data_IF_497969577948
#
_entry.id   IF_497969577948
#
_cell.length_a   1.000
_cell.length_b   1.000
_cell.length_c   1.000
_cell.angle_alpha   90.00
_cell.angle_beta   90.00
_cell.angle_gamma   90.00
#
_symmetry.space_group_name_H-M   'P 1'
#
loop_
_entity.id
_entity.type
_entity.pdbx_description
1 polymer ?
#
# COMPACT_ATOMS: atom_id res chain seq x y z
N UNK A 1 22.01 -6.37 -16.68
CA UNK A 1 20.36 -6.91 -16.84
C UNK A 1 20.84 -8.19 -15.62
N UNK A 2 20.10 -8.28 -14.59
CA UNK A 2 20.13 -9.31 -13.53
C UNK A 2 19.32 -9.03 -12.81
N UNK A 3 18.70 -10.19 -12.57
CA UNK A 3 17.29 -9.95 -12.24
C UNK A 3 17.54 -10.73 -10.74
N UNK A 4 17.45 -9.59 -10.06
CA UNK A 4 17.48 -9.79 -8.03
C UNK A 4 16.48 -10.52 -7.59
N UNK A 5 16.27 -12.13 -8.06
CA UNK A 5 15.84 -13.47 -6.96
C UNK A 5 15.77 -13.21 -5.87
N UNK A 6 14.51 -13.07 -5.26
CA UNK A 6 14.63 -12.52 -3.88
C UNK A 6 15.29 -14.03 -3.04
N UNK A 7 15.99 -13.87 -1.83
CA UNK A 7 16.75 -14.29 -1.46
C UNK A 7 16.27 -16.30 -1.02
N UNK A 8 16.66 -17.06 -1.53
CA UNK A 8 15.65 -18.55 -1.34
C UNK A 8 15.66 -18.86 -0.17
N UNK A 9 16.52 -18.10 1.09
CA UNK A 9 16.20 -17.67 2.39
C UNK A 9 15.06 -17.28 3.07
N UNK A 10 14.90 -16.00 2.44
CA UNK A 10 13.88 -14.94 2.40
C UNK A 10 12.69 -15.29 1.78
N UNK A 11 12.68 -16.20 0.71
CA UNK A 11 11.44 -16.92 0.51
C UNK A 11 10.82 -17.77 0.92
N UNK A 12 11.69 -18.49 1.40
CA UNK A 12 11.32 -19.89 2.09
C UNK A 12 10.79 -19.51 3.56
N UNK A 13 11.35 -18.21 3.82
CA UNK A 13 10.94 -17.89 5.74
C UNK A 13 9.10 -17.67 5.00
N UNK A 14 9.19 -16.26 4.26
CA UNK A 14 7.88 -16.59 3.32
C UNK A 14 6.86 -17.39 3.43
N UNK A 15 7.08 -18.49 3.00
CA UNK A 15 6.59 -19.67 3.00
C UNK A 15 5.82 -20.58 3.94
N UNK A 16 6.87 -20.33 5.28
CA UNK A 16 6.89 -21.02 6.29
C UNK A 16 5.37 -20.20 7.07
N UNK A 17 6.02 -19.13 7.16
CA UNK A 17 5.04 -18.02 7.59
C UNK A 17 3.98 -17.73 7.20
N UNK A 18 3.29 -18.34 5.66
CA UNK A 18 2.19 -18.20 4.81
C UNK A 18 1.98 -16.38 4.60
N UNK A 19 2.75 -15.72 4.71
CA UNK A 19 3.60 -14.31 4.26
C UNK A 19 2.32 -13.84 2.68
N UNK A 20 1.13 -13.33 3.34
CA UNK A 20 0.98 -12.21 1.97
C UNK A 20 1.51 -11.53 1.55
N UNK A 21 2.29 -10.91 2.15
CA UNK A 21 2.34 -9.69 1.16
C UNK A 21 3.54 -10.35 0.39
N UNK A 22 4.00 -11.50 0.53
CA UNK A 22 5.12 -12.11 -0.87
C UNK A 22 4.47 -12.41 -1.92
N UNK A 23 2.92 -12.80 -2.24
CA UNK A 23 2.07 -13.22 -2.72
C UNK A 23 1.85 -12.61 -4.07
N UNK A 24 2.25 -12.63 -5.55
CA UNK A 24 2.86 -12.11 -6.18
C UNK A 24 4.26 -11.31 -6.67
N UNK A 25 4.93 -11.87 -5.56
CA UNK A 25 6.63 -11.46 -5.83
C UNK A 25 7.39 -12.48 -6.13
N UNK A 26 7.00 -13.81 -5.99
CA UNK A 26 7.35 -15.24 -6.59
C UNK A 26 6.45 -16.05 -6.35
N UNK A 27 6.54 -17.27 -6.73
CA UNK A 27 6.15 -18.73 -6.69
C UNK A 27 6.79 -19.64 -6.23
N UNK A 28 6.39 -20.41 -5.38
CA UNK A 28 6.96 -21.69 -4.99
C UNK A 28 6.50 -22.82 -5.62
N UNK A 29 7.68 -23.30 -6.49
CA UNK A 29 7.31 -24.86 -7.44
C UNK A 29 7.47 -25.71 -6.19
N UNK A 30 6.82 -26.54 -6.21
CA UNK A 30 7.09 -28.08 -5.28
C UNK A 30 7.21 -28.94 -6.22
N UNK A 31 8.61 -29.68 -6.79
CA UNK A 31 9.34 -30.78 -7.62
C UNK A 31 8.77 -31.77 -7.56
N UNK A 32 8.67 -32.81 -6.49
CA UNK A 32 7.49 -33.83 -6.19
C UNK A 32 6.27 -33.97 -6.84
N UNK A 33 5.89 -32.73 -6.65
CA UNK A 33 4.17 -32.80 -7.16
C UNK A 33 3.79 -32.18 -8.04
N UNK A 34 4.81 -31.33 -8.89
CA UNK A 34 4.80 -30.26 -10.14
C UNK A 34 4.23 -29.21 -10.14
N UNK A 35 3.85 -28.94 -8.63
CA UNK A 35 2.81 -27.64 -8.52
C UNK A 35 3.58 -26.87 -8.03
N UNK A 36 3.18 -25.09 -8.81
CA UNK A 36 3.62 -24.45 -7.82
C UNK A 36 2.30 -23.44 -7.29
N UNK A 37 2.79 -22.84 -6.29
CA UNK A 37 1.97 -22.43 -5.35
C UNK A 37 2.27 -20.73 -4.97
N UNK A 38 1.60 -20.10 -4.43
CA UNK A 38 1.44 -18.68 -3.97
C UNK A 38 2.10 -18.71 -2.43
N UNK A 39 3.20 -18.26 -1.97
CA UNK A 39 3.47 -17.93 -0.73
C UNK A 39 2.84 -17.82 0.47
N UNK A 40 2.05 -17.40 0.73
CA UNK A 40 0.67 -17.74 1.27
C UNK A 40 -0.95 -19.07 1.15
N UNK A 41 -0.03 -19.77 0.26
CA UNK A 41 -0.71 -21.19 0.08
C UNK A 41 -1.41 -21.96 1.74
N UNK A 42 -2.02 -22.29 1.66
CA UNK A 42 -2.41 -23.06 2.87
C UNK A 42 -2.51 -24.34 2.72
N UNK A 43 -2.01 -24.56 1.50
CA UNK A 43 -1.21 -26.20 1.49
C UNK A 43 -0.45 -26.56 2.90
N UNK A 44 -0.05 -28.06 3.12
CA UNK A 44 0.86 -28.36 3.67
C UNK A 44 2.71 -28.14 3.47
N UNK A 45 2.93 -27.79 3.71
CA UNK A 45 4.50 -27.44 3.37
C UNK A 45 5.09 -28.74 2.86
N UNK A 46 5.69 -28.18 1.69
CA UNK A 46 7.22 -29.30 1.58
C UNK A 46 7.79 -29.29 2.55
N UNK A 47 8.98 -30.27 1.58
CA UNK A 47 10.71 -30.30 2.35
C UNK A 47 11.17 -29.29 1.72
N UNK A 48 12.72 -28.78 2.10
CA UNK A 48 13.06 -27.86 1.92
C UNK A 48 13.59 -28.15 1.01
N UNK A 49 14.35 -29.47 0.47
CA UNK A 49 14.81 -29.87 -0.97
C UNK A 49 14.32 -29.83 -2.00
N UNK A 50 12.61 -29.83 -1.68
CA UNK A 50 11.86 -30.09 -2.94
C UNK A 50 11.62 -28.88 -3.24
N UNK A 51 11.95 -28.02 -3.07
CA UNK A 51 11.00 -26.52 -3.14
C UNK A 51 12.35 -25.66 -4.36
N UNK A 52 11.39 -24.82 -5.34
CA UNK A 52 12.53 -23.64 -5.83
C UNK A 52 11.54 -22.76 -6.44
N UNK A 53 11.94 -21.97 -6.17
CA UNK A 53 11.19 -20.34 -6.56
C UNK A 53 11.63 -19.42 -7.51
N UNK A 54 10.13 -19.45 -8.08
CA UNK A 54 10.69 -18.84 -9.65
C UNK A 54 10.03 -17.88 -8.93
N UNK A 55 10.38 -16.24 -10.33
CA UNK A 55 9.92 -14.96 -10.21
C UNK A 55 8.76 -14.64 -10.45
N UNK A 56 7.85 -15.78 -11.54
CA UNK A 56 6.33 -15.94 -11.70
C UNK A 56 5.78 -17.23 -11.71
N UNK A 57 4.95 -17.19 -12.05
CA UNK A 57 4.02 -18.38 -12.96
C UNK A 57 4.21 -18.66 -14.26
N UNK A 58 4.88 -17.97 -15.25
CA UNK A 58 5.43 -18.36 -16.66
C UNK A 58 6.59 -19.12 -16.37
N UNK A 59 7.80 -18.41 -15.93
CA UNK A 59 8.94 -19.54 -15.41
C UNK A 59 8.56 -20.65 -14.73
N UNK A 60 7.89 -20.78 -13.81
CA UNK A 60 7.13 -21.82 -13.16
C UNK A 60 7.01 -23.24 -14.22
N UNK A 61 6.20 -22.63 -14.83
CA UNK A 61 5.75 -23.58 -16.40
C UNK A 61 6.69 -23.96 -17.36
N UNK A 62 7.29 -22.96 -17.45
CA UNK A 62 8.55 -22.99 -18.61
C UNK A 62 9.64 -24.34 -17.87
N UNK A 63 9.57 -24.56 -16.27
CA UNK A 63 10.30 -25.33 -16.03
C UNK A 63 9.41 -27.07 -15.15
N UNK A 64 7.95 -27.46 -16.46
CA UNK A 64 7.38 -28.10 -16.42
C UNK A 64 6.09 -28.06 -14.80
N UNK A 65 5.79 -26.87 -14.50
CA UNK A 65 5.19 -26.98 -13.01
C UNK A 65 3.81 -26.25 -13.89
N UNK A 66 2.69 -26.86 -12.86
CA UNK A 66 1.20 -26.60 -12.73
C UNK A 66 0.94 -25.55 -11.83
N UNK A 67 -0.34 -24.83 -11.85
CA UNK A 67 -0.64 -24.20 -10.82
C UNK A 67 -1.05 -24.59 -9.99
N UNK A 68 -1.30 -24.20 -8.71
CA UNK A 68 -1.71 -25.20 -7.52
C UNK A 68 -3.39 -24.43 -7.73
N UNK A 69 -4.81 -25.61 -8.11
CA UNK A 69 -6.09 -24.96 -8.24
C UNK A 69 -6.88 -24.85 -6.84
N UNK A 70 -5.70 -24.67 -5.51
CA UNK A 70 -5.70 -24.41 -4.20
C UNK A 70 -5.74 -22.67 -3.91
N UNK A 71 -4.52 -22.07 -4.21
CA UNK A 71 -4.06 -21.59 -4.02
C UNK A 71 -4.26 -20.07 -5.63
N UNK A 72 -4.46 -20.84 -6.56
CA UNK A 72 -5.03 -19.97 -7.94
C UNK A 72 -4.08 -18.95 -7.98
N UNK A 73 -2.39 -19.40 -8.17
CA UNK A 73 -1.15 -18.19 -7.72
C UNK A 73 -1.59 -17.36 -8.96
N UNK A 74 -1.91 -17.60 -10.15
CA UNK A 74 -1.88 -16.95 -11.53
C UNK A 74 -3.08 -15.65 -11.30
N UNK A 75 -3.91 -15.68 -10.29
CA UNK A 75 -5.22 -14.80 -9.99
C UNK A 75 -4.55 -13.59 -9.19
N UNK A 76 -3.52 -13.26 -8.36
CA UNK A 76 -3.39 -12.26 -7.68
C UNK A 76 -2.95 -10.98 -8.36
N UNK A 77 -2.03 -11.53 -9.63
CA UNK A 77 -1.62 -9.62 -10.38
C UNK A 77 -2.71 -9.53 -11.03
N UNK A 78 -3.56 -10.28 -11.80
CA UNK A 78 -5.19 -10.30 -12.59
C UNK A 78 -6.26 -9.40 -11.89
N UNK A 79 -5.95 -9.72 -10.46
CA UNK A 79 -7.05 -8.98 -9.33
C UNK A 79 -6.58 -7.94 -9.41
N UNK A 80 -5.26 -6.99 -8.94
CA UNK A 80 -4.64 -5.47 -9.16
C UNK A 80 -4.81 -4.63 -10.17
N UNK A 81 -4.86 -5.50 -11.47
CA UNK A 81 -4.64 -5.28 -12.49
C UNK A 81 -6.53 -4.94 -13.11
N UNK A 82 -7.52 -5.90 -12.54
CA UNK A 82 -8.16 -5.66 -12.23
C UNK A 82 -9.15 -4.33 -11.56
N UNK A 83 -9.02 -4.71 -9.75
CA UNK A 83 -9.47 -3.05 -9.69
C UNK A 83 -9.15 -2.10 -10.16
N UNK A 84 -7.56 -1.67 -10.55
CA UNK A 84 -7.84 -0.56 -11.12
C UNK A 84 -8.13 0.00 -12.61
N UNK A 85 -8.76 -1.21 -13.45
CA UNK A 85 -9.30 -0.87 -14.22
C UNK A 85 -10.44 -0.47 -14.07
N UNK A 86 -11.52 -0.95 -13.09
CA UNK A 86 -12.39 -0.68 -12.96
C UNK A 86 -12.48 0.75 -11.78
N UNK A 87 -11.50 0.74 -11.20
CA UNK A 87 -11.43 2.14 -10.74
C UNK A 87 -11.74 3.20 -12.05
N UNK A 88 -11.05 3.12 -12.36
CA UNK A 88 -10.56 4.40 -14.00
C UNK A 88 -12.02 4.28 -14.26
N UNK A 89 -12.13 3.35 -15.11
CA UNK A 89 -13.74 3.11 -15.39
C UNK A 89 -14.78 3.83 -14.64
N UNK A 90 -14.70 3.58 -13.16
CA UNK A 90 -16.02 4.22 -12.50
C UNK A 90 -15.67 5.78 -12.36
N UNK A 91 -14.38 6.00 -13.04
CA UNK A 91 -13.92 7.74 -12.98
C UNK A 91 -14.62 8.40 -13.91
N UNK A 92 -14.27 7.76 -15.43
CA UNK A 92 -14.33 8.29 -16.54
C UNK A 92 -16.06 8.48 -16.73
N UNK A 93 -17.10 7.21 -16.27
CA UNK A 93 -18.31 6.83 -16.90
C UNK A 93 -19.11 8.08 -16.04
N UNK A 94 -19.69 8.81 -17.16
CA UNK A 94 -20.43 9.61 -16.94
C UNK A 94 -21.81 9.43 -15.77
N UNK A 95 -22.29 8.21 -15.96
CA UNK A 95 -23.13 7.11 -15.18
C UNK A 95 -22.59 6.16 -13.84
N UNK A 96 -23.13 4.80 -13.82
CA UNK A 96 -23.09 4.44 -12.77
C UNK A 96 -22.55 2.89 -13.67
N UNK A 97 -21.11 2.37 -13.99
CA UNK A 97 -21.27 1.46 -14.38
C UNK A 97 -21.83 0.39 -13.25
N UNK A 98 -22.82 -0.81 -14.10
CA UNK A 98 -23.03 -1.65 -13.10
C UNK A 98 -21.84 -2.67 -12.85
N UNK A 99 -22.37 -3.60 -12.14
CA UNK A 99 -21.36 -5.08 -11.95
C UNK A 99 -20.76 -5.94 -12.41
N UNK A 100 -22.11 -6.00 -13.68
CA UNK A 100 -21.98 -6.24 -15.05
C UNK A 100 -20.79 -5.95 -15.67
N UNK A 101 -20.64 -4.57 -16.55
CA UNK A 101 -19.82 -3.95 -16.98
C UNK A 101 -18.63 -3.92 -16.45
N UNK A 102 -18.51 -3.95 -15.01
CA UNK A 102 -17.04 -3.83 -14.54
C UNK A 102 -16.25 -5.49 -14.58
N UNK A 103 -17.13 -6.12 -14.28
CA UNK A 103 -16.92 -7.47 -14.48
C UNK A 103 -16.47 -8.25 -15.86
N UNK A 104 -17.27 -7.56 -17.04
CA UNK A 104 -16.83 -7.91 -18.56
C UNK A 104 -15.41 -7.40 -19.16
N UNK A 105 -15.30 -5.36 -18.15
CA UNK A 105 -13.97 -5.42 -18.41
C UNK A 105 -12.85 -5.97 -17.72
N UNK A 106 -12.99 -6.62 -16.62
CA UNK A 106 -11.88 -7.36 -15.89
C UNK A 106 -11.53 -8.72 -16.23
N UNK A 107 -13.03 -9.07 -16.74
CA UNK A 107 -12.64 -10.62 -17.03
C UNK A 107 -13.10 -11.55 -16.21
N UNK A 108 -13.41 -11.19 -15.12
CA UNK A 108 -14.18 -11.91 -13.86
C UNK A 108 -15.78 -12.22 -13.82
N UNK A 109 -16.09 -12.92 -13.39
CA UNK A 109 -17.79 -13.16 -13.00
C UNK A 109 -18.08 -11.70 -12.09
N UNK A 110 -19.21 -11.29 -12.12
CA UNK A 110 -19.69 -9.98 -11.44
C UNK A 110 -19.24 -10.26 -9.62
N UNK A 111 -20.02 -11.30 -9.41
CA UNK A 111 -19.45 -11.75 -7.65
C UNK A 111 -18.09 -12.31 -7.55
N UNK A 112 -17.43 -12.33 -8.25
CA UNK A 112 -16.25 -13.02 -8.32
C UNK A 112 -15.57 -11.27 -8.19
N UNK A 113 -15.82 -10.76 -8.84
CA UNK A 113 -15.12 -9.29 -8.86
C UNK A 113 -15.79 -8.44 -7.86
N UNK A 114 -17.22 -8.47 -7.54
CA UNK A 114 -17.56 -7.72 -6.40
C UNK A 114 -16.45 -7.73 -4.69
N UNK A 115 -16.72 -9.11 -4.74
CA UNK A 115 -15.37 -9.62 -3.63
C UNK A 115 -13.84 -9.15 -3.76
N UNK A 116 -13.41 -9.29 -5.28
CA UNK A 116 -12.22 -8.93 -5.29
C UNK A 116 -11.58 -7.17 -4.91
N UNK A 117 -12.88 -6.58 -5.40
CA UNK A 117 -12.92 -4.96 -5.74
C UNK A 117 -13.22 -4.34 -4.15
N UNK A 118 -14.38 -5.16 -3.54
CA UNK A 118 -14.53 -4.88 -1.73
C UNK A 118 -12.97 -5.27 -1.33
N UNK A 119 -12.33 -6.48 -0.86
CA UNK A 119 -11.30 -6.74 -0.76
C UNK A 119 -10.46 -5.85 -0.46
N UNK A 120 -10.20 -5.22 -2.28
CA UNK A 120 -8.81 -3.90 -1.80
C UNK A 120 -9.19 -2.73 -1.83
N UNK A 121 -10.35 -2.65 -2.23
CA UNK A 121 -10.80 -0.81 -1.55
C UNK A 121 -11.54 -0.95 -0.40
N UNK A 122 -11.80 -1.95 -0.29
CA UNK A 122 -12.89 -1.57 1.37
C UNK A 122 -14.63 -1.80 1.07
N UNK A 123 -14.50 -1.00 -0.55
CA UNK A 123 -16.02 -1.05 -0.86
C UNK A 123 -16.32 -1.78 -2.14
N UNK A 124 -17.78 -1.77 -1.86
CA UNK A 124 -18.27 -2.53 -3.06
C UNK A 124 -17.99 -1.58 -4.45
N UNK A 125 -17.67 -2.13 -5.45
CA UNK A 125 -18.25 -1.10 -6.45
C UNK A 125 -19.13 -0.16 -6.85
N UNK A 126 -20.20 -0.51 -6.44
CA UNK A 126 -21.25 0.39 -6.13
C UNK A 126 -20.95 1.38 -5.30
N UNK A 127 -21.05 0.96 -4.17
CA UNK A 127 -20.61 2.01 -2.83
C UNK A 127 -19.33 2.76 -3.45
N UNK A 128 -18.92 2.50 -3.90
CA UNK A 128 -17.37 3.28 -4.29
C UNK A 128 -17.63 4.47 -5.38
N UNK A 129 -18.57 3.72 -6.82
CA UNK A 129 -19.54 4.72 -7.44
C UNK A 129 -20.44 5.71 -6.96
N UNK A 130 -20.90 5.65 -6.19
CA UNK A 130 -21.96 6.51 -5.55
C UNK A 130 -20.70 7.46 -4.86
N UNK A 131 -20.16 7.08 -3.53
CA UNK A 131 -19.05 8.12 -2.98
C UNK A 131 -18.59 9.19 -4.13
N UNK A 132 -18.26 8.96 -5.04
CA UNK A 132 -17.13 9.87 -6.31
C UNK A 132 -18.47 10.53 -6.86
N UNK A 133 -19.45 9.98 -6.81
CA UNK A 133 -20.93 11.10 -7.23
C UNK A 133 -21.22 11.96 -6.01
N UNK A 134 -21.56 11.91 -4.65
CA UNK A 134 -21.60 12.31 -3.57
C UNK A 134 -20.79 13.67 -3.68
N UNK A 135 -19.56 12.92 -3.85
CA UNK A 135 -17.64 14.22 -3.83
C UNK A 135 -18.12 15.00 -5.46
N UNK A 136 -18.43 14.46 -6.18
CA UNK A 136 -19.03 16.25 -7.18
C UNK A 136 -20.06 16.67 -7.40
N UNK A 137 -21.09 15.79 -6.43
CA UNK A 137 -22.27 16.58 -6.42
C UNK A 137 -21.64 17.96 -5.20
N UNK A 138 -21.56 17.62 -4.35
CA UNK A 138 -20.72 18.31 -3.31
C UNK A 138 -19.53 19.40 -3.69
N UNK A 139 -18.66 19.13 -4.68
CA UNK A 139 -17.63 19.86 -5.43
C UNK A 139 -18.42 21.00 -6.27
N UNK A 140 -19.25 20.52 -7.13
CA UNK A 140 -20.31 21.56 -7.85
C UNK A 140 -21.18 22.02 -6.94
N UNK A 141 -22.15 21.98 -6.04
CA UNK A 141 -22.76 22.23 -5.03
C UNK A 141 -21.67 23.59 -4.07
N UNK A 142 -20.61 23.31 -3.64
CA UNK A 142 -19.80 24.09 -2.79
C UNK A 142 -18.98 24.97 -3.80
N UNK A 143 -19.54 25.07 -4.93
CA UNK A 143 -19.43 26.44 -6.31
C UNK A 143 -20.75 27.43 -6.29
N UNK A 144 -21.56 26.93 -5.68
CA UNK A 144 -23.33 27.48 -5.69
C UNK A 144 -23.27 27.52 -4.36
N UNK A 145 -23.55 28.79 -3.48
CA UNK A 145 -23.62 28.81 -2.07
C UNK A 145 -25.30 28.75 -1.81
N UNK A 146 -24.75 28.01 -0.79
CA UNK A 146 -25.77 27.37 0.07
C UNK A 146 -26.96 26.83 0.39
N UNK A 147 -27.42 25.84 0.77
CA UNK A 147 -28.35 24.96 1.76
C UNK A 147 -27.72 24.15 2.89
N UNK A 148 -27.62 24.44 3.76
CA UNK A 148 -27.33 23.56 5.11
C UNK A 148 -27.93 22.60 5.74
N UNK A 149 -29.78 23.26 5.65
CA UNK A 149 -30.03 22.75 7.23
C UNK A 149 -31.36 21.71 7.08
N UNK A 150 -31.50 20.66 6.45
CA UNK A 150 -32.22 19.56 6.03
C UNK A 150 -31.70 18.55 6.48
N UNK A 151 -30.58 17.83 6.16
CA UNK A 151 -30.22 16.32 5.90
C UNK A 151 -30.14 15.67 7.55
N UNK A 152 -30.25 16.07 8.31
CA UNK A 152 -29.75 15.81 9.61
C UNK A 152 -30.97 14.66 10.51
N UNK A 153 -32.14 14.42 10.11
CA UNK A 153 -33.29 13.95 10.48
C UNK A 153 -33.85 12.31 10.24
N UNK A 154 -32.60 11.82 9.28
CA UNK A 154 -33.20 10.58 9.18
C UNK A 154 -32.01 9.28 9.23
N UNK A 155 -31.70 9.09 10.70
CA UNK A 155 -30.27 8.10 11.07
C UNK A 155 -29.60 7.45 10.47
N UNK A 156 -29.47 8.14 10.09
CA UNK A 156 -27.85 7.43 8.75
C UNK A 156 -26.67 7.94 9.57
N UNK A 157 -26.03 7.41 10.27
CA UNK A 157 -24.63 7.75 10.59
C UNK A 157 -23.74 8.04 9.61
N UNK A 158 -23.60 8.93 9.05
CA UNK A 158 -22.91 9.68 7.48
C UNK A 158 -21.54 8.91 7.37
N UNK A 159 -21.57 8.87 5.80
CA UNK A 159 -20.35 8.13 5.10
C UNK A 159 -19.50 9.61 5.15
N UNK A 160 -20.27 11.03 5.83
CA UNK A 160 -19.20 12.43 5.52
C UNK A 160 -17.83 12.57 5.93
N UNK A 161 -17.92 12.05 7.33
CA UNK A 161 -16.73 11.81 7.96
C UNK A 161 -15.18 11.10 6.95
N UNK A 162 -15.70 10.37 6.14
CA UNK A 162 -14.62 9.70 5.56
C UNK A 162 -13.91 10.65 4.03
N UNK A 163 -15.27 11.55 3.87
CA UNK A 163 -14.53 12.72 2.89
C UNK A 163 -14.74 14.18 2.88
N UNK A 164 -15.19 14.63 4.23
CA UNK A 164 -15.34 15.77 4.83
C UNK A 164 -13.73 16.95 4.88
N UNK A 165 -12.72 16.50 5.18
CA UNK A 165 -11.51 16.97 5.37
C UNK A 165 -10.47 17.37 4.30
N UNK A 166 -11.31 17.63 3.22
CA UNK A 166 -10.14 17.43 1.71
C UNK A 166 -9.20 19.01 2.06
N UNK A 167 -9.07 19.67 2.65
CA UNK A 167 -8.30 21.05 2.57
C UNK A 167 -6.72 20.42 3.14
N UNK A 168 -6.18 19.62 3.81
CA UNK A 168 -5.10 19.57 4.12
C UNK A 168 -4.43 18.01 3.44
N UNK A 169 -4.68 17.80 2.62
CA UNK A 169 -3.96 16.49 2.13
C UNK A 169 -3.17 16.27 1.86
N UNK A 170 -2.27 15.30 2.43
CA UNK A 170 -0.31 14.93 2.07
C UNK A 170 -0.62 15.08 0.42
N UNK A 171 0.47 15.55 0.12
CA UNK A 171 0.93 15.93 -1.18
C UNK A 171 0.25 15.09 -2.33
N UNK A 172 -0.43 16.09 -3.18
CA UNK A 172 -0.86 15.78 -4.78
C UNK A 172 -2.09 14.96 -4.90
N UNK A 173 -2.62 15.30 -5.79
CA UNK A 173 -4.16 14.25 -6.46
C UNK A 173 -3.12 13.41 -7.04
N UNK A 174 -4.08 12.08 -7.16
CA UNK A 174 -3.79 11.02 -8.00
C UNK A 174 -3.25 11.28 -9.52
N UNK A 175 -3.93 12.33 -10.13
CA UNK A 175 -3.76 12.75 -11.72
C UNK A 175 -1.82 12.97 -11.93
N UNK A 176 -0.99 13.53 -10.59
CA UNK A 176 0.27 14.21 -10.61
C UNK A 176 1.40 12.66 -10.70
N UNK A 177 0.91 11.82 -10.80
CA UNK A 177 2.06 10.61 -10.60
C UNK A 177 1.81 9.90 -11.85
N UNK A 178 0.98 10.23 -13.02
CA UNK A 178 0.49 9.82 -14.13
C UNK A 178 1.70 9.30 -14.59
N UNK A 179 1.34 8.34 -15.79
CA UNK A 179 2.96 8.40 -16.39
C UNK A 179 3.84 7.70 -15.84
N UNK A 180 4.21 6.91 -14.59
CA UNK A 180 5.19 6.89 -14.17
C UNK A 180 6.48 7.49 -13.94
N UNK A 181 5.94 8.94 -13.22
CA UNK A 181 6.47 10.29 -13.25
C UNK A 181 7.52 10.64 -14.27
N UNK A 182 7.05 10.69 -15.53
CA UNK A 182 6.97 11.43 -16.75
C UNK A 182 7.52 12.91 -16.45
N UNK A 183 8.41 13.29 -16.74
CA UNK A 183 9.04 14.43 -16.37
C UNK A 183 9.12 14.92 -15.15
N UNK A 184 9.53 14.23 -14.34
CA UNK A 184 9.95 14.62 -12.81
C UNK A 184 11.15 14.39 -12.62
N UNK A 185 12.09 15.18 -11.86
CA UNK A 185 13.20 14.92 -11.33
C UNK A 185 13.03 14.12 -9.84
N UNK A 186 13.92 12.68 -9.69
CA UNK A 186 13.72 12.84 -8.14
C UNK A 186 15.09 12.30 -7.65
N UNK A 187 15.27 12.97 -6.95
CA UNK A 187 16.67 13.37 -5.97
C UNK A 187 16.47 12.02 -4.60
N UNK A 188 17.61 11.05 -4.90
CA UNK A 188 17.96 9.89 -3.96
C UNK A 188 18.92 9.90 -3.31
N UNK A 189 19.15 9.46 -2.59
CA UNK A 189 20.29 8.53 -1.57
C UNK A 189 20.05 7.16 -1.02
N UNK A 190 20.81 6.60 -0.94
CA UNK A 190 21.44 5.71 -0.15
C UNK A 190 21.90 5.70 1.46
N UNK A 191 21.27 5.67 2.52
CA UNK A 191 22.39 6.02 3.86
C UNK A 191 22.27 4.86 5.18
N UNK A 192 23.22 4.86 5.46
CA UNK A 192 23.39 4.08 6.49
C UNK A 192 22.64 4.61 7.44
N UNK A 193 21.94 3.88 8.36
CA UNK A 193 21.15 4.43 9.81
C UNK A 193 21.43 2.91 10.91
N UNK A 194 21.12 3.34 12.04
CA UNK A 194 21.52 2.45 12.93
C UNK A 194 20.41 1.30 13.28
N UNK A 195 19.19 1.14 11.98
CA UNK A 195 18.37 0.24 11.48
C UNK A 195 18.33 -0.35 10.21
N UNK A 196 19.46 -0.05 9.46
CA UNK A 196 19.85 -0.42 8.08
C UNK A 196 20.15 0.23 7.02
N UNK A 197 20.48 0.14 6.25
CA UNK A 197 20.56 1.13 4.54
C UNK A 197 19.01 1.31 4.37
N UNK A 198 19.10 2.64 4.12
CA UNK A 198 17.87 3.48 4.00
C UNK A 198 17.89 4.33 2.94
N UNK A 199 16.70 4.01 1.89
CA UNK A 199 16.80 4.79 0.66
C UNK A 199 15.72 5.73 1.28
N UNK A 200 16.11 7.33 0.69
CA UNK A 200 15.66 8.09 0.74
C UNK A 200 15.41 9.00 -0.52
N UNK A 201 14.40 9.49 -0.98
CA UNK A 201 13.56 9.92 -2.50
C UNK A 201 12.89 11.25 -2.32
N UNK A 202 13.01 12.13 -3.31
CA UNK A 202 12.04 13.14 -3.04
C UNK A 202 12.04 13.77 -4.19
N UNK A 203 10.72 14.33 -4.31
CA UNK A 203 10.55 15.14 -5.61
C UNK A 203 10.60 17.00 -5.27
N UNK A 204 10.77 17.53 -6.37
CA UNK A 204 10.94 19.15 -5.64
C UNK A 204 9.71 19.93 -4.98
N UNK A 205 8.78 18.65 -4.49
CA UNK A 205 7.77 18.85 -3.51
C UNK A 205 8.05 18.33 -2.25
N UNK A 206 8.50 17.01 -1.86
CA UNK A 206 8.89 16.94 -0.56
C UNK A 206 9.38 15.16 -1.00
N UNK A 207 9.57 14.61 0.13
CA UNK A 207 9.85 13.03 0.43
C UNK A 207 8.60 12.12 -0.41
N UNK A 208 9.01 11.11 -1.41
CA UNK A 208 8.24 10.54 -2.17
C UNK A 208 8.59 8.96 -1.56
N UNK A 209 9.70 8.59 -1.35
CA UNK A 209 9.91 7.33 -0.80
C UNK A 209 11.15 7.07 0.38
N UNK A 210 11.30 6.52 1.14
CA UNK A 210 11.22 6.14 2.40
C UNK A 210 11.59 4.80 2.46
N UNK A 211 12.92 4.04 2.64
CA UNK A 211 12.12 2.70 2.85
C UNK A 211 13.82 1.79 3.08
N UNK A 212 13.92 0.29 4.23
CA UNK A 212 14.62 0.28 4.39
C UNK A 212 15.38 -1.14 3.17
N UNK A 213 16.52 -1.31 3.20
CA UNK A 213 16.74 -2.60 2.25
C UNK A 213 16.62 -2.33 0.65
N UNK A 214 16.55 -1.11 0.31
CA UNK A 214 16.12 -0.88 -0.81
C UNK A 214 16.95 0.12 -1.99
N UNK A 215 17.76 0.05 -3.10
CA UNK A 215 18.39 1.09 -3.46
C UNK A 215 17.57 1.68 -5.15
N UNK A 216 18.45 2.31 -5.75
CA UNK A 216 18.07 2.64 -7.15
C UNK A 216 16.55 1.93 -7.83
N UNK A 217 17.35 0.40 -7.74
CA UNK A 217 16.54 -0.56 -8.63
C UNK A 217 15.19 -0.23 -8.36
N UNK A 218 15.16 -0.63 -6.85
CA UNK A 218 13.63 -0.69 -6.70
C UNK A 218 12.53 0.74 -7.06
N UNK A 219 13.38 2.00 -6.82
CA UNK A 219 12.82 3.41 -7.18
C UNK A 219 12.66 2.93 -8.20
N UNK A 220 13.44 2.59 -9.43
CA UNK A 220 13.37 3.03 -10.66
C UNK A 220 11.59 1.84 -10.89
N UNK A 221 11.92 0.70 -10.64
CA UNK A 221 10.39 -0.36 -10.47
C UNK A 221 9.01 1.04 -10.12
N UNK A 222 9.37 1.93 -9.44
CA UNK A 222 8.31 2.71 -8.74
C UNK A 222 7.99 3.83 -9.55
N UNK A 223 9.17 4.38 -10.14
CA UNK A 223 8.90 5.36 -11.35
C UNK A 223 10.02 5.18 -12.16
N UNK A 224 9.19 4.27 -13.30
CA UNK A 224 9.97 4.02 -14.51
C UNK A 224 10.49 4.60 -15.56
N UNK A 225 9.58 5.94 -15.27
CA UNK A 225 9.57 7.33 -16.49
C UNK A 225 9.97 8.66 -15.59
N UNK A 226 10.92 8.20 -14.17
CA UNK A 226 11.03 9.66 -13.62
C UNK A 226 12.98 9.53 -13.99
N UNK A 227 13.10 11.06 -14.21
CA UNK A 227 14.91 11.19 -13.75
C UNK A 227 15.11 11.23 -12.57
N UNK A 228 16.44 9.75 -12.26
CA UNK A 228 16.90 9.83 -10.77
C UNK A 228 18.12 10.28 -10.78
N UNK A 229 18.30 11.10 -9.95
CA UNK A 229 19.47 11.86 -10.25
C UNK A 229 20.27 11.30 -8.88
N UNK A 230 21.38 11.13 -8.23
CA UNK A 230 21.86 10.51 -6.80
C UNK A 230 22.29 12.18 -5.76
N UNK A 231 21.90 12.23 -5.35
CA UNK A 231 22.35 13.69 -4.15
C UNK A 231 22.03 14.59 -4.66
N UNK A 232 22.55 15.80 -4.51
CA UNK A 232 22.81 17.00 -4.64
C UNK A 232 22.51 18.25 -3.30
N UNK A 233 22.87 19.49 -3.91
CA UNK A 233 22.86 20.78 -2.55
C UNK A 233 21.42 20.86 -1.62
N UNK A 234 20.53 21.28 -2.86
CA UNK A 234 19.67 21.02 -2.35
C UNK A 234 18.64 19.75 -1.53
N UNK A 235 19.01 18.64 -1.77
CA UNK A 235 18.49 17.27 -1.02
C UNK A 235 19.11 17.26 0.14
N UNK A 236 20.42 17.51 0.10
CA UNK A 236 21.31 17.69 1.65
C UNK A 236 20.58 17.79 2.58
N UNK A 237 19.97 19.39 2.92
CA UNK A 237 19.10 19.42 4.08
C UNK A 237 18.12 18.65 4.29
N UNK A 238 17.07 18.26 3.83
CA UNK A 238 16.00 17.27 3.13
C UNK A 238 16.71 15.83 3.91
N UNK A 239 17.49 15.87 3.39
CA UNK A 239 18.11 13.83 3.87
C UNK A 239 18.28 14.10 5.16
N UNK A 240 19.52 15.21 5.77
CA UNK A 240 19.77 15.36 7.04
C UNK A 240 19.01 15.14 8.36
N UNK A 241 17.34 16.16 7.79
CA UNK A 241 16.28 15.89 8.54
C UNK A 241 15.11 14.42 8.35
N UNK A 242 15.64 13.80 7.65
CA UNK A 242 14.68 12.14 7.61
C UNK A 242 15.81 11.67 8.10
N UNK A 243 16.86 11.29 8.19
CA UNK A 243 18.04 10.97 8.74
C UNK A 243 17.56 11.02 10.52
N UNK A 244 17.61 12.41 10.78
CA UNK A 244 17.54 12.44 12.51
C UNK A 244 15.74 11.84 12.56
N UNK A 245 14.72 11.95 11.94
CA UNK A 245 13.69 11.46 12.46
C UNK A 245 13.73 9.96 12.17
N UNK A 246 14.27 9.27 11.23
CA UNK A 246 14.77 7.87 11.74
C UNK A 246 15.80 6.99 11.98
N UNK A 247 16.68 8.15 13.17
CA UNK A 247 17.13 7.81 14.48
C UNK A 247 16.39 7.95 15.31
N UNK A 248 15.94 9.18 15.64
CA UNK A 248 14.93 9.52 16.42
C UNK A 248 13.85 9.51 16.27
N UNK A 249 12.68 8.48 16.32
CA UNK A 249 11.16 8.52 15.66
C UNK A 249 10.45 9.41 16.89
N UNK A 250 10.72 9.52 17.47
CA UNK A 250 9.77 10.46 18.90
C UNK A 250 9.75 11.91 18.42
N UNK A 251 10.82 12.14 17.82
CA UNK A 251 10.95 14.24 17.27
C UNK A 251 9.38 14.10 15.86
N UNK A 252 9.34 15.11 16.33
CA UNK A 252 8.45 16.03 15.46
C UNK A 252 8.69 15.75 14.25
N UNK A 253 8.35 15.15 13.22
CA UNK A 253 8.63 15.44 11.73
C UNK A 253 7.57 15.51 10.76
N UNK A 254 6.80 16.62 11.70
CA UNK A 254 5.48 16.73 10.74
C UNK A 254 5.71 18.33 9.44
N UNK A 255 6.88 18.85 9.95
CA UNK A 255 7.79 19.68 8.85
C UNK A 255 7.97 19.31 7.87
N UNK A 256 8.56 17.80 7.33
CA UNK A 256 8.99 17.01 6.40
C UNK A 256 7.83 17.35 5.58
N UNK A 257 8.44 18.15 4.25
CA UNK A 257 7.05 18.13 3.14
C UNK A 257 7.24 16.13 2.61
N UNK A 258 5.65 15.28 2.57
CA UNK A 258 5.64 14.43 1.76
C UNK A 258 5.08 14.64 0.71
N UNK A 259 5.46 13.88 -0.29
CA UNK A 259 4.93 13.57 -1.75
C UNK A 259 4.53 12.35 -2.19
N UNK A 260 3.35 11.86 -1.62
CA UNK A 260 2.73 10.76 -1.21
C UNK A 260 2.10 9.82 -2.76
N UNK A 261 2.42 8.65 -3.54
CA UNK A 261 1.58 7.71 -4.25
C UNK A 261 0.94 6.90 -3.60
N UNK A 262 -0.62 7.83 -4.08
CA UNK A 262 -2.20 6.07 -2.94
C UNK A 262 -2.77 6.71 -3.61
N UNK A 263 -4.05 6.12 -3.95
CA UNK A 263 -5.38 5.91 -3.50
C UNK A 263 -6.10 7.04 -2.40
N UNK A 264 -7.16 7.84 -2.78
CA UNK A 264 -7.76 8.34 -1.41
C UNK A 264 -7.87 7.53 -0.28
N UNK A 265 -8.57 5.96 -0.22
CA UNK A 265 -8.49 5.63 0.89
C UNK A 265 -6.84 5.35 1.84
N UNK A 266 -5.78 5.05 0.73
CA UNK A 266 -4.68 5.01 1.23
C UNK A 266 -4.14 6.18 1.70
N UNK A 267 -4.18 7.51 1.32
CA UNK A 267 -3.76 8.95 1.67
C UNK A 267 -4.31 8.79 3.05
N UNK A 268 -5.93 8.88 3.38
CA UNK A 268 -7.03 8.94 4.74
C UNK A 268 -6.08 8.05 5.75
N UNK A 269 -5.60 6.53 5.63
CA UNK A 269 -5.06 5.92 6.13
C UNK A 269 -3.77 6.67 6.45
N UNK A 270 -3.08 6.70 6.18
CA UNK A 270 -1.68 7.56 6.04
C UNK A 270 -1.34 8.67 7.23
N UNK A 271 -2.77 9.51 6.64
CA UNK A 271 -3.20 10.97 7.76
C UNK A 271 -3.48 10.16 8.85
N UNK A 272 -4.56 9.57 9.01
CA UNK A 272 -4.65 8.46 10.71
C UNK A 272 -4.07 8.36 11.02
N UNK A 273 -2.28 7.40 10.55
CA UNK A 273 -1.07 6.93 11.09
C UNK A 273 -0.58 8.44 11.54
N UNK A 274 -0.10 9.32 11.00
CA UNK A 274 0.43 10.20 10.96
C UNK A 274 -0.11 11.19 12.78
N UNK A 275 -1.47 11.05 12.89
CA UNK A 275 -1.92 12.10 13.84
C UNK A 275 -2.03 10.69 15.39
N UNK A 276 -1.46 9.14 15.01
CA UNK A 276 -1.34 8.49 16.10
C UNK A 276 0.46 9.17 16.83
N UNK A 277 0.24 9.77 18.15
CA UNK A 277 1.24 10.13 19.15
C UNK A 277 2.58 9.11 18.67
N UNK A 278 3.65 9.69 19.21
CA UNK A 278 5.19 8.87 19.39
C UNK A 278 4.81 8.06 20.79
N UNK A 279 5.49 7.12 20.63
CA UNK A 279 5.14 5.94 22.25
C UNK A 279 3.78 5.36 22.28
N UNK A 280 2.75 5.87 21.44
CA UNK A 280 1.66 5.24 21.22
C UNK A 280 1.05 4.12 20.07
N UNK A 281 0.11 3.28 20.53
CA UNK A 281 -0.17 2.34 19.44
C UNK A 281 -1.73 2.56 19.30
N UNK A 282 -2.02 2.04 18.26
CA UNK A 282 -3.44 1.16 17.58
C UNK A 282 -3.49 0.39 17.03
N UNK A 283 -4.53 -0.58 17.41
CA UNK A 283 -4.75 -1.53 16.29
C UNK A 283 -5.57 -1.25 15.00
N UNK A 284 -5.50 -2.19 14.47
CA UNK A 284 -5.63 -2.02 13.24
C UNK A 284 -6.97 -1.97 13.05
N UNK A 285 -7.86 -2.37 13.86
CA UNK A 285 -9.31 -2.09 13.79
C UNK A 285 -9.88 -0.48 14.40
N UNK A 286 -9.08 -0.22 15.68
CA UNK A 286 -8.75 1.29 16.10
C UNK A 286 -8.87 2.55 14.71
N UNK A 287 -7.73 2.08 14.29
CA UNK A 287 -7.27 2.87 12.95
C UNK A 287 -8.20 2.90 12.02
N UNK A 288 -9.23 1.99 11.89
CA UNK A 288 -9.88 1.94 11.10
C UNK A 288 -11.35 2.34 11.89
N UNK A 289 -11.60 2.54 12.85
CA UNK A 289 -12.53 3.36 13.74
C UNK A 289 -11.81 4.70 12.95
N UNK A 290 -10.86 5.52 13.91
CA UNK A 290 -10.89 6.35 13.07
C UNK A 290 -11.15 6.81 12.07
N UNK A 291 -11.42 5.94 11.24
CA UNK A 291 -11.53 6.76 9.60
C UNK A 291 -12.94 6.72 9.29
N UNK A 292 -13.85 6.44 10.46
CA UNK A 292 -15.26 6.22 10.30
C UNK A 292 -16.02 4.62 9.75
N UNK A 293 -15.09 3.12 9.52
CA UNK A 293 -15.33 1.99 9.38
C UNK A 293 -14.67 1.23 9.96
N UNK A 294 -15.10 1.22 11.47
CA UNK A 294 -14.44 -0.06 12.08
C UNK A 294 -13.94 -1.64 11.46
N UNK A 295 -14.76 -1.85 10.75
CA UNK A 295 -15.02 -3.18 10.28
C UNK A 295 -14.03 -3.16 9.18
N UNK A 296 -13.58 -2.00 8.78
CA UNK A 296 -12.31 -1.68 7.65
C UNK A 296 -11.02 -2.20 7.78
N UNK A 297 -10.23 -2.71 9.14
CA UNK A 297 -9.32 -3.20 9.80
C UNK A 297 -8.53 -3.94 8.20
N UNK A 298 -8.98 -4.95 7.47
CA UNK A 298 -7.93 -5.80 6.59
C UNK A 298 -7.75 -4.83 5.65
N UNK A 299 -8.46 -4.32 4.90
CA UNK A 299 -8.36 -2.85 4.08
C UNK A 299 -7.32 -1.92 4.67
N UNK A 300 -6.97 -1.20 5.84
CA UNK A 300 -6.34 -0.74 6.43
C UNK A 300 -4.96 -1.07 6.62
N UNK A 301 -4.88 -2.27 7.16
CA UNK A 301 -3.41 -3.02 7.02
C UNK A 301 -3.04 -3.48 5.38
N UNK A 302 -3.63 -3.37 4.26
CA UNK A 302 -3.46 -3.44 3.17
C UNK A 302 -2.55 -2.28 2.75
N UNK A 303 -3.58 -0.79 3.43
CA UNK A 303 -2.98 0.73 2.41
C UNK A 303 -1.65 0.64 3.26
N UNK A 304 -1.39 0.38 4.40
CA UNK A 304 -0.91 0.44 5.56
C UNK A 304 0.80 -0.32 5.17
N UNK A 305 0.29 -1.61 4.96
CA UNK A 305 1.54 -2.33 3.66
C UNK A 305 1.87 -1.77 2.65
N UNK A 306 1.33 -0.65 2.13
CA UNK A 306 1.56 0.13 0.99
C UNK A 306 2.33 1.06 0.80
N UNK A 307 2.85 1.53 1.85
CA UNK A 307 2.95 2.64 2.56
C UNK A 307 4.53 2.56 2.20
N UNK A 308 5.24 4.12 1.25
CA UNK A 308 6.69 4.02 0.99
C UNK A 308 6.74 4.92 1.21
N UNK A 309 6.56 5.52 2.50
CA UNK A 309 7.70 6.67 3.81
C UNK A 309 7.41 6.16 5.03
N UNK A 310 8.01 4.98 5.06
CA UNK A 310 8.48 4.23 6.43
C UNK A 310 9.33 5.89 7.43
N UNK A 311 8.89 5.10 8.68
CA UNK A 311 8.75 6.43 9.94
C UNK A 311 8.04 7.44 10.10
N UNK A 312 8.47 8.19 8.72
CA UNK A 312 7.98 9.57 8.60
C UNK A 312 6.28 9.43 8.57
N UNK A 313 5.76 8.02 7.90
CA UNK A 313 4.19 7.61 7.79
C UNK A 313 4.36 6.28 9.06
N UNK A 314 3.68 6.70 10.11
CA UNK A 314 4.39 5.87 11.19
C UNK A 314 3.29 4.84 11.39
N UNK A 315 3.37 3.83 10.07
CA UNK A 315 2.89 2.12 10.06
C UNK A 315 3.49 1.49 11.20
N UNK A 316 4.69 1.59 11.85
CA UNK A 316 5.14 0.82 13.12
C UNK A 316 4.15 1.17 13.62
N UNK A 317 3.43 2.41 13.98
CA UNK A 317 2.67 1.94 15.44
C UNK A 317 1.15 1.17 15.64
N UNK A 318 0.83 0.71 14.21
CA UNK A 318 -0.05 -0.32 14.23
C UNK A 318 0.26 -1.51 14.57
N UNK A 319 -0.37 -2.12 15.57
CA UNK A 319 -0.41 -3.85 16.10
C UNK A 319 -1.47 -4.33 16.33
N UNK A 320 -1.22 -5.78 16.04
CA UNK A 320 -2.55 -6.40 16.48
C UNK A 320 -3.30 -6.02 17.73
N UNK A 321 -4.94 -6.54 17.67
CA UNK A 321 -5.40 -6.23 18.41
C UNK A 321 -5.00 -7.39 19.99
N UNK A 322 -4.48 -8.11 19.83
CA UNK A 322 -3.80 -8.79 21.16
C UNK A 322 -2.29 -8.31 21.74
N UNK A 323 -2.06 -7.06 20.78
CA UNK A 323 -0.75 -6.51 21.52
C UNK A 323 0.61 -6.67 20.50
N UNK A 324 0.82 -8.04 19.67
CA UNK A 324 1.50 -8.41 18.67
C UNK A 324 2.06 -7.91 17.57
N UNK A 325 3.20 -7.84 17.47
CA UNK A 325 3.43 -6.79 16.60
C UNK A 325 3.13 -7.00 15.11
N UNK A 326 2.32 -7.90 14.89
CA UNK A 326 1.51 -8.21 13.48
C UNK A 326 2.76 -7.70 12.37
N UNK A 327 2.65 -7.54 10.67
CA UNK A 327 3.29 -7.52 10.10
C UNK A 327 4.18 -5.84 9.77
N UNK A 328 5.04 -5.75 9.31
CA UNK A 328 5.93 -4.80 9.00
C UNK A 328 6.34 -5.13 7.69
N UNK A 329 6.78 -4.16 6.23
CA UNK A 329 7.26 -4.19 5.03
C UNK A 329 8.61 -4.32 5.36
N UNK A 330 9.21 -3.96 6.05
CA UNK A 330 11.09 -4.19 6.45
C UNK A 330 11.21 -5.26 8.02
N UNK A 331 10.26 -5.46 8.10
CA UNK A 331 10.74 -6.78 9.28
C UNK A 331 10.10 -6.18 10.53
N UNK A 332 9.99 -7.28 11.15
CA UNK A 332 9.36 -7.28 13.21
C UNK A 332 10.38 -6.85 13.58
N UNK A 333 11.77 -6.92 13.38
CA UNK A 333 12.94 -6.33 14.22
C UNK A 333 12.82 -4.83 14.32
N UNK A 334 12.43 -4.07 13.32
CA UNK A 334 12.64 -2.73 12.69
C UNK A 334 12.08 -2.13 13.31
N UNK A 335 10.18 -2.82 13.59
CA UNK A 335 9.10 -2.43 14.12
C UNK A 335 9.32 -2.27 15.41
N UNK A 336 9.77 -3.22 15.86
CA UNK A 336 9.79 -3.16 17.64
C UNK A 336 11.32 -2.29 18.21
N UNK A 337 12.34 -2.10 17.33
CA UNK A 337 13.19 -0.98 17.68
C UNK A 337 12.88 0.00 17.72
N UNK A 338 12.28 0.51 16.35
CA UNK A 338 11.10 2.18 16.64
C UNK A 338 10.56 2.40 17.48
N UNK A 339 9.51 1.05 18.28
CA UNK A 339 8.33 1.34 18.89
C UNK A 339 9.22 1.13 20.04
N UNK A 340 10.59 0.66 20.56
CA UNK A 340 11.20 1.15 21.63
C UNK A 340 11.99 2.39 21.81
N UNK A 341 12.09 3.07 21.14
CA UNK A 341 13.36 4.11 20.69
C UNK A 341 11.98 5.24 21.25
N UNK A 342 11.04 4.59 20.32
CA UNK A 342 9.75 5.87 21.07
C UNK A 342 9.14 5.97 22.35
N UNK A 343 9.46 5.04 22.68
CA UNK A 343 9.32 4.73 24.31
C UNK A 343 10.06 5.34 25.40
N UNK A 344 11.21 5.91 24.46
CA UNK A 344 12.57 5.85 25.05
C UNK A 344 13.33 4.90 26.21
N UNK A 345 12.80 3.75 25.80
CA UNK A 345 13.83 2.64 26.20
C UNK A 345 14.67 2.16 25.36
#
# INVERSE_FOLDING_TARGET
MTEQTISPDTAWAAVKRRDRSFDGRFVTGVLTTGIYCRPSCAARHPSKENVRFFANGAEARAAGLRACKRCLPDDVGRDEAAVLAAIEEIKQAHGRPTLDELAAITGYSPTHFQRVFKRATGLSPAAYARALREERARDALGKAGRVTDAIYDAGYEAPSRFYDDTKERLGMTPSDWKNGGEGRVIRWSVVATSLGEMLVAATGKGVCCLSFGEGERELRARFPKAELVEGGGEFAALLEQVVAAVEDPSLDSSHIPLDVKGTVFQQRCWEALRSIPAGETRSYGEQAAMLGNPKASRAVGSANGANNIAVLIPCHRVVQADGSLGGYAYGPEIKAELLRRERGE
#
